data_IF_435494922823
#
_entry.id   IF_435494922823
#
_cell.length_a   1.000
_cell.length_b   1.000
_cell.length_c   1.000
_cell.angle_alpha   90.00
_cell.angle_beta   90.00
_cell.angle_gamma   90.00
#
_symmetry.space_group_name_H-M   'P 1'
#
loop_
_entity.id
_entity.type
_entity.pdbx_description
1 polymer ?
#
# COMPACT_ATOMS: atom_id res chain seq x y z
N UNK A 1 44.77 -8.18 4.48
CA UNK A 1 44.06 -7.23 4.70
C UNK A 1 42.80 -6.40 3.93
N UNK A 2 43.02 -7.21 2.18
CA UNK A 2 41.32 -6.76 1.59
C UNK A 2 40.22 -8.26 2.58
N UNK A 3 40.54 -9.04 2.62
CA UNK A 3 39.55 -9.92 3.10
C UNK A 3 39.00 -9.46 4.64
N UNK A 4 39.92 -9.43 5.28
CA UNK A 4 39.46 -8.53 6.79
C UNK A 4 38.28 -7.57 6.61
N UNK A 5 38.74 -6.43 5.49
CA UNK A 5 37.98 -5.37 5.09
C UNK A 5 37.22 -5.84 4.71
N UNK A 6 36.75 -6.56 3.88
CA UNK A 6 35.96 -7.21 3.26
C UNK A 6 34.64 -8.01 4.46
N UNK A 7 35.30 -8.36 5.24
CA UNK A 7 34.27 -9.21 6.63
C UNK A 7 33.77 -8.00 7.01
N UNK A 8 34.41 -6.98 7.74
CA UNK A 8 34.21 -5.71 8.16
C UNK A 8 32.67 -5.14 7.66
N UNK A 9 33.09 -4.43 6.49
CA UNK A 9 32.14 -4.20 5.73
C UNK A 9 30.77 -4.73 5.77
N UNK A 10 30.81 -6.79 5.39
CA UNK A 10 29.89 -6.93 5.14
C UNK A 10 29.34 -7.44 6.80
N UNK A 11 29.92 -7.33 7.82
CA UNK A 11 29.60 -6.97 8.86
C UNK A 11 28.65 -5.97 9.44
N UNK A 12 28.94 -4.59 8.84
CA UNK A 12 28.53 -3.22 8.80
C UNK A 12 26.77 -3.27 8.17
N UNK A 13 27.13 -4.24 6.99
CA UNK A 13 26.32 -4.03 5.91
C UNK A 13 24.98 -5.19 6.55
N UNK A 14 25.46 -6.00 7.38
CA UNK A 14 24.88 -6.94 7.84
C UNK A 14 23.64 -6.41 9.52
N UNK A 15 25.21 -5.44 9.69
CA UNK A 15 24.11 -5.32 11.46
C UNK A 15 23.50 -3.85 10.63
N UNK A 16 23.48 -3.74 9.97
CA UNK A 16 22.27 -2.06 9.17
C UNK A 16 21.15 -2.89 8.47
N UNK A 17 21.27 -3.86 8.08
CA UNK A 17 20.29 -4.69 7.87
C UNK A 17 19.38 -5.01 9.06
N UNK A 18 20.07 -5.87 10.04
CA UNK A 18 19.82 -6.31 11.35
C UNK A 18 18.90 -4.99 11.61
N UNK A 19 19.47 -4.01 11.78
CA UNK A 19 18.57 -2.48 12.34
C UNK A 19 17.55 -2.17 11.41
N UNK A 20 17.57 -2.02 10.44
CA UNK A 20 16.11 -2.24 9.59
C UNK A 20 15.00 -3.08 10.32
N UNK A 21 15.35 -4.48 10.19
CA UNK A 21 14.25 -5.38 11.24
C UNK A 21 13.98 -5.34 12.58
N UNK A 22 14.59 -4.52 13.28
CA UNK A 22 14.37 -4.19 14.73
C UNK A 22 13.63 -2.78 14.74
N UNK A 23 12.69 -2.12 13.88
CA UNK A 23 12.29 -0.63 14.13
C UNK A 23 10.72 -0.81 14.41
N UNK A 24 9.82 -1.74 14.98
CA UNK A 24 8.11 -1.34 15.33
C UNK A 24 7.99 0.00 15.79
N UNK A 25 7.77 0.89 14.32
CA UNK A 25 7.15 2.34 14.92
C UNK A 25 5.62 2.24 14.53
N UNK A 26 4.76 1.51 15.34
CA UNK A 26 3.30 2.10 15.26
C UNK A 26 3.13 3.61 15.57
N UNK A 27 2.76 3.94 14.52
CA UNK A 27 2.56 6.11 15.19
C UNK A 27 1.25 5.79 15.13
N UNK A 28 0.60 5.51 16.50
CA UNK A 28 -0.37 5.82 16.25
C UNK A 28 -1.27 7.42 16.18
N UNK A 29 -1.39 8.01 15.07
CA UNK A 29 -1.66 9.29 15.14
C UNK A 29 -3.03 9.73 14.48
N UNK A 30 -4.17 9.91 14.32
CA UNK A 30 -5.30 10.10 14.00
C UNK A 30 -5.67 10.83 13.02
N UNK A 31 -4.31 11.34 12.54
CA UNK A 31 -4.51 12.58 11.63
C UNK A 31 -3.78 11.88 10.04
N UNK A 32 -3.34 10.60 10.07
CA UNK A 32 -2.58 9.95 8.89
C UNK A 32 -4.64 9.41 7.79
N UNK A 33 -4.13 8.78 6.63
CA UNK A 33 -5.30 8.74 5.77
C UNK A 33 -5.43 7.30 6.36
N UNK A 34 -6.73 6.94 6.13
CA UNK A 34 -7.92 5.54 6.57
C UNK A 34 -7.80 4.35 5.78
N UNK A 35 -7.96 3.18 6.43
CA UNK A 35 -7.80 2.33 5.37
C UNK A 35 -9.21 2.08 4.56
N UNK A 36 -8.81 1.35 3.45
CA UNK A 36 -10.16 1.13 2.71
C UNK A 36 -10.05 -0.49 2.21
N UNK A 37 -11.40 -0.43 2.38
CA UNK A 37 -11.86 -1.90 1.22
C UNK A 37 -12.72 -1.27 -0.15
N UNK A 38 -12.30 -1.56 -1.43
CA UNK A 38 -12.96 -1.42 -2.25
C UNK A 38 -12.93 -3.03 -3.14
N UNK A 39 -14.28 -3.08 -3.40
CA UNK A 39 -14.80 -4.36 -4.32
C UNK A 39 -15.38 -3.97 -5.38
N UNK A 40 -14.91 -4.55 -6.89
CA UNK A 40 -15.41 -4.59 -8.10
C UNK A 40 -16.06 -5.47 -8.48
N UNK A 41 -17.22 -4.86 -8.88
CA UNK A 41 -18.33 -5.99 -9.09
C UNK A 41 -18.68 -6.47 -10.64
N UNK A 42 -18.87 -7.85 -11.24
CA UNK A 42 -18.88 -7.90 -12.63
C UNK A 42 -19.85 -9.59 -12.83
N UNK A 43 -20.60 -8.67 -14.26
CA UNK A 43 -21.82 -9.64 -14.23
C UNK A 43 -23.34 -8.90 -13.61
N UNK A 44 -23.18 -7.55 -13.20
CA UNK A 44 -24.41 -6.94 -13.39
C UNK A 44 -24.62 -5.58 -14.06
N UNK A 45 -24.34 -5.57 -14.86
CA UNK A 45 -24.59 -4.24 -16.00
C UNK A 45 -25.49 -3.62 -16.19
N UNK A 46 -26.52 -4.68 -16.05
CA UNK A 46 -27.99 -4.30 -16.21
C UNK A 46 -28.95 -4.04 -14.92
N UNK A 47 -28.34 -4.57 -13.79
CA UNK A 47 -28.92 -4.62 -12.90
C UNK A 47 -29.23 -3.53 -11.82
N UNK A 48 -29.74 -3.17 -11.13
CA UNK A 48 -30.03 -1.73 -9.77
C UNK A 48 -29.63 -3.21 -8.43
N UNK A 49 -28.40 -2.39 -7.65
CA UNK A 49 -28.14 -2.91 -6.32
C UNK A 49 -27.53 -1.89 -5.76
N UNK A 50 -27.41 -2.36 -4.62
CA UNK A 50 -26.62 -1.71 -3.58
C UNK A 50 -25.65 -3.07 -2.68
N UNK A 51 -25.00 -2.51 -2.15
CA UNK A 51 -23.53 -3.02 -1.67
C UNK A 51 -23.06 -2.40 0.00
N UNK A 52 -23.21 -3.22 0.97
CA UNK A 52 -23.11 -3.04 1.70
C UNK A 52 -21.75 -4.11 2.62
N UNK A 53 -21.22 -4.05 3.62
CA UNK A 53 -20.29 -4.98 4.34
C UNK A 53 -20.78 -4.91 5.58
N UNK A 54 -21.15 -6.11 5.96
CA UNK A 54 -21.55 -7.03 6.82
C UNK A 54 -20.96 -6.86 8.12
N UNK A 55 -20.56 -6.49 8.94
CA UNK A 55 -19.11 -6.31 10.55
C UNK A 55 -19.10 -7.22 11.56
N UNK A 56 -18.31 -8.28 11.73
CA UNK A 56 -18.26 -8.97 13.07
C UNK A 56 -18.00 -8.01 14.31
N UNK A 57 -17.63 -6.54 14.21
CA UNK A 57 -18.36 -5.85 15.69
C UNK A 57 -19.58 -4.82 15.05
N UNK A 58 -20.18 -4.21 16.34
CA UNK A 58 -21.38 -3.77 16.29
C UNK A 58 -20.97 -2.44 15.87
N UNK A 59 -20.09 -1.79 15.56
CA UNK A 59 -19.08 -0.27 15.58
C UNK A 59 -17.64 -0.43 14.75
N UNK A 60 -17.22 0.71 14.04
CA UNK A 60 -15.78 0.86 13.58
C UNK A 60 -15.98 2.34 12.76
N UNK A 61 -15.02 3.12 13.58
CA UNK A 61 -15.27 5.00 13.22
C UNK A 61 -16.42 5.58 13.36
N UNK A 62 -16.67 5.90 12.48
CA UNK A 62 -18.63 6.53 12.62
C UNK A 62 -19.04 5.82 12.06
N UNK A 63 -19.06 4.52 11.84
CA UNK A 63 -20.31 3.98 11.95
C UNK A 63 -20.61 2.60 12.49
N UNK A 64 -21.85 2.50 13.01
CA UNK A 64 -22.41 1.80 14.08
C UNK A 64 -23.63 1.06 13.92
N UNK A 65 -24.15 -0.19 14.05
CA UNK A 65 -25.47 -1.17 14.58
C UNK A 65 -26.47 -0.12 15.06
N UNK A 66 -27.63 0.07 14.31
CA UNK A 66 -28.88 0.57 15.41
C UNK A 66 -28.92 0.32 16.70
N UNK A 67 -29.03 1.18 17.41
CA UNK A 67 -28.84 1.28 18.27
C UNK A 67 -28.17 0.79 19.34
N UNK A 68 -26.75 0.87 18.66
CA UNK A 68 -25.57 0.93 19.21
C UNK A 68 -25.12 2.10 20.21
N UNK A 69 -25.47 2.90 19.92
CA UNK A 69 -25.42 4.28 20.61
C UNK A 69 -26.68 5.20 20.84
N UNK A 70 -27.08 5.95 21.77
CA UNK A 70 -28.16 6.71 21.77
C UNK A 70 -27.99 7.77 20.35
N UNK A 71 -29.02 7.57 19.85
CA UNK A 71 -29.78 8.78 18.38
C UNK A 71 -29.15 8.46 17.12
N UNK A 72 -28.24 7.05 17.11
CA UNK A 72 -27.01 6.57 16.42
C UNK A 72 -28.47 6.43 14.72
N UNK A 73 -29.13 6.62 15.06
CA UNK A 73 -29.65 5.94 13.27
C UNK A 73 -29.54 7.18 12.38
N UNK A 74 -29.32 6.88 11.61
CA UNK A 74 -28.49 7.62 10.01
C UNK A 74 -29.56 7.88 9.16
N UNK A 75 -30.64 7.29 8.74
CA UNK A 75 -31.67 7.31 7.83
C UNK A 75 -33.21 7.48 8.59
N UNK A 76 -33.93 8.17 8.21
CA UNK A 76 -35.42 8.86 8.80
C UNK A 76 -36.19 8.73 7.42
N UNK A 77 -37.27 8.95 7.80
CA UNK A 77 -38.53 9.16 6.80
C UNK A 77 -38.90 9.91 5.86
N UNK A 78 -38.69 10.01 4.41
CA UNK A 78 -38.39 11.07 3.57
C UNK A 78 -36.98 11.16 2.69
N UNK A 79 -36.27 10.22 3.30
CA UNK A 79 -34.82 10.43 2.56
C UNK A 79 -35.03 9.65 1.97
N UNK A 80 -33.97 9.86 0.33
CA UNK A 80 -33.80 9.04 -0.54
C UNK A 80 -33.51 7.62 -0.71
N UNK A 81 -32.70 7.18 0.11
CA UNK A 81 -32.16 5.98 0.46
C UNK A 81 -32.90 5.22 1.90
N UNK A 82 -33.94 5.77 2.05
CA UNK A 82 -34.40 5.43 3.31
C UNK A 82 -35.48 3.59 3.56
N UNK A 83 -36.20 3.58 2.49
CA UNK A 83 -36.48 2.21 2.31
C UNK A 83 -35.48 1.38 1.76
N UNK A 84 -34.21 1.35 0.87
CA UNK A 84 -33.24 0.78 1.19
C UNK A 84 -32.64 0.28 2.55
N UNK A 85 -32.23 1.59 3.28
CA UNK A 85 -31.76 1.32 4.47
C UNK A 85 -32.42 0.52 5.36
N UNK A 86 -33.65 0.37 5.27
CA UNK A 86 -35.07 -0.18 6.12
C UNK A 86 -34.49 -1.86 5.35
N UNK A 87 -34.65 -2.38 4.12
CA UNK A 87 -34.22 -3.03 3.81
C UNK A 87 -33.54 -3.81 4.55
N UNK A 88 -31.82 -3.15 4.33
CA UNK A 88 -30.67 -3.90 4.79
C UNK A 88 -30.74 -4.37 6.39
N UNK A 89 -31.66 -3.09 6.78
CA UNK A 89 -31.49 -3.29 8.39
C UNK A 89 -32.73 -4.68 9.03
N UNK A 90 -33.50 -5.01 7.94
CA UNK A 90 -34.33 -6.76 8.14
C UNK A 90 -33.02 -7.27 7.84
N UNK A 91 -32.44 -7.71 7.00
CA UNK A 91 -31.42 -8.28 6.95
C UNK A 91 -30.77 -9.27 8.06
N UNK A 92 -31.16 -10.71 8.29
CA UNK A 92 -30.23 -11.07 9.63
C UNK A 92 -29.18 -11.95 8.91
N UNK A 93 -28.30 -11.79 9.24
CA UNK A 93 -27.09 -13.06 8.80
C UNK A 93 -26.82 -14.05 9.35
N UNK A 94 -26.47 -15.27 9.26
CA UNK A 94 -26.65 -16.35 9.55
C UNK A 94 -25.24 -16.36 11.02
N UNK A 95 -24.62 -15.77 10.82
CA UNK A 95 -23.04 -15.51 11.58
C UNK A 95 -23.00 -14.49 12.14
N UNK A 96 -24.52 -13.75 12.83
CA UNK A 96 -24.48 -12.72 13.32
C UNK A 96 -24.06 -11.11 12.88
N UNK A 97 -22.96 -11.33 11.91
CA UNK A 97 -23.24 -9.78 11.61
C UNK A 97 -23.37 -9.14 11.76
N UNK A 98 -23.18 -7.50 11.66
CA UNK A 98 -23.76 -6.58 12.06
C UNK A 98 -23.87 -5.56 10.90
N UNK A 99 -24.73 -5.01 10.21
CA UNK A 99 -25.68 -3.90 9.23
C UNK A 99 -24.87 -2.44 9.89
N UNK A 100 -24.29 -1.96 9.75
CA UNK A 100 -23.34 -0.16 10.28
C UNK A 100 -24.12 0.54 9.68
N UNK A 101 -25.22 0.71 8.85
CA UNK A 101 -25.69 1.48 8.46
C UNK A 101 -25.22 2.35 7.14
N UNK A 102 -24.12 1.83 6.35
CA UNK A 102 -23.52 2.61 5.65
C UNK A 102 -23.77 1.17 4.20
N UNK A 103 -23.94 2.01 3.65
CA UNK A 103 -24.06 0.97 2.20
C UNK A 103 -23.88 1.85 0.76
N UNK A 104 -24.37 1.83 -0.20
CA UNK A 104 -23.68 2.37 -1.68
C UNK A 104 -24.53 2.09 -2.85
N UNK A 105 -25.08 2.55 -3.38
CA UNK A 105 -25.43 2.34 -4.71
C UNK A 105 -24.50 1.84 -6.18
N UNK A 106 -24.17 0.55 -6.81
CA UNK A 106 -22.75 0.40 -7.36
C UNK A 106 -23.27 0.01 -8.85
N UNK A 107 -24.81 0.37 -9.35
CA UNK A 107 -25.32 0.02 -10.59
C UNK A 107 -24.11 0.65 -11.73
N UNK A 108 -24.24 2.34 -11.65
CA UNK A 108 -23.08 2.69 -12.69
C UNK A 108 -21.59 2.52 -12.57
N UNK A 109 -21.33 2.61 -11.52
CA UNK A 109 -19.72 2.17 -11.03
C UNK A 109 -19.07 0.86 -11.63
N UNK A 110 -19.80 0.04 -11.09
CA UNK A 110 -19.77 -1.73 -10.65
C UNK A 110 -18.62 -1.61 -9.62
N UNK A 111 -18.53 -0.79 -8.77
CA UNK A 111 -17.64 -0.76 -7.70
C UNK A 111 -18.14 -0.16 -6.52
N UNK A 112 -17.97 -1.14 -4.90
CA UNK A 112 -18.13 -0.32 -3.78
C UNK A 112 -16.79 0.04 -3.43
N UNK A 113 -17.20 1.47 -2.59
CA UNK A 113 -15.93 1.90 -1.93
C UNK A 113 -16.54 1.91 -0.26
N UNK A 114 -15.79 1.51 0.54
CA UNK A 114 -16.15 1.72 2.22
C UNK A 114 -14.41 2.64 2.65
N UNK A 115 -14.40 3.67 2.55
CA UNK A 115 -13.21 4.43 2.51
C UNK A 115 -12.43 5.25 3.70
N UNK A 116 -13.50 4.65 4.60
CA UNK A 116 -12.87 5.44 6.32
C UNK A 116 -13.67 4.39 6.89
N UNK A 117 -12.55 3.99 7.91
CA UNK A 117 -12.78 2.67 9.07
C UNK A 117 -14.08 1.58 8.57
N UNK A 118 -13.34 1.05 6.96
CA UNK A 118 -14.14 -0.09 7.30
C UNK A 118 -13.74 -1.12 8.10
N UNK A 119 -14.62 -2.25 8.27
CA UNK A 119 -14.80 -3.06 9.18
C UNK A 119 -13.31 -4.18 9.10
N UNK A 120 -12.91 -4.79 10.35
CA UNK A 120 -11.69 -5.44 9.69
C UNK A 120 -11.65 -6.60 9.11
N UNK A 121 -13.22 -7.87 10.22
CA UNK A 121 -13.75 -8.67 9.14
C UNK A 121 -15.10 -8.43 8.65
N UNK A 122 -15.50 -9.18 7.76
CA UNK A 122 -16.77 -8.84 6.68
C UNK A 122 -17.31 -9.85 5.86
N UNK A 123 -18.74 -9.75 5.78
CA UNK A 123 -19.02 -10.44 4.96
C UNK A 123 -19.98 -9.37 3.62
N UNK A 124 -19.77 -9.55 2.40
CA UNK A 124 -20.08 -8.87 1.57
C UNK A 124 -21.86 -8.82 1.10
N UNK A 125 -22.97 -7.99 1.76
CA UNK A 125 -24.47 -8.52 1.17
C UNK A 125 -24.50 -7.20 -0.07
N UNK A 126 -25.25 -7.69 -0.67
CA UNK A 126 -25.74 -7.16 -1.98
C UNK A 126 -27.32 -6.89 -1.79
N UNK A 127 -27.88 -6.29 -2.08
CA UNK A 127 -29.06 -6.28 -2.15
C UNK A 127 -30.08 -6.01 -3.79
N UNK A 128 -30.81 -6.32 -4.36
CA UNK A 128 -31.36 -6.01 -5.70
C UNK A 128 -32.87 -5.72 -5.46
N UNK A 129 -33.28 -4.61 -5.49
CA UNK A 129 -34.84 -3.65 -5.29
C UNK A 129 -35.92 -4.50 -6.21
N UNK A 130 -35.48 -5.04 -7.44
CA UNK A 130 -35.99 -5.31 -8.52
C UNK A 130 -36.62 -6.76 -8.25
N UNK A 131 -36.00 -7.59 -7.65
CA UNK A 131 -36.08 -8.77 -7.05
C UNK A 131 -36.63 -8.77 -5.67
N UNK A 132 -36.14 -7.86 -4.39
CA UNK A 132 -36.72 -8.12 -3.50
C UNK A 132 -35.26 -8.99 -2.97
N UNK A 133 -34.44 -9.38 -3.52
CA UNK A 133 -33.48 -10.25 -2.83
C UNK A 133 -31.96 -9.85 -2.27
N UNK A 134 -31.55 -10.82 -1.70
CA UNK A 134 -30.06 -10.60 -1.14
C UNK A 134 -29.42 -11.93 -1.66
N UNK A 135 -28.32 -11.22 -1.97
CA UNK A 135 -26.56 -12.19 -2.07
C UNK A 135 -25.84 -11.59 -1.27
N UNK A 136 -25.21 -12.73 -0.17
CA UNK A 136 -24.17 -12.50 0.60
C UNK A 136 -23.15 -14.00 0.80
N UNK A 137 -21.95 -13.05 0.64
CA UNK A 137 -21.00 -14.21 0.46
C UNK A 137 -20.74 -15.19 1.13
N UNK A 138 -20.94 -16.42 1.21
CA UNK A 138 -20.68 -17.72 2.28
C UNK A 138 -19.74 -17.57 2.92
N UNK A 139 -18.30 -16.71 3.07
CA UNK A 139 -17.39 -16.79 4.04
C UNK A 139 -17.36 -15.09 4.21
N UNK A 140 -16.64 -15.16 5.28
CA UNK A 140 -16.27 -13.58 5.25
C UNK A 140 -14.85 -13.62 5.07
N UNK A 141 -14.67 -12.35 4.59
CA UNK A 141 -12.99 -11.29 4.28
C UNK A 141 -12.72 -10.76 5.85
N UNK A 142 -11.48 -10.24 5.35
CA UNK A 142 -10.53 -9.82 6.63
C UNK A 142 -9.65 -8.51 5.33
N UNK A 143 -9.83 -7.50 5.85
CA UNK A 143 -8.61 -6.10 5.29
C UNK A 143 -7.45 -7.00 5.55
N UNK A 144 -6.59 -7.28 4.10
CA UNK A 144 -5.49 -7.91 4.30
C UNK A 144 -4.01 -6.60 3.79
N UNK A 145 -4.53 -5.46 3.66
CA UNK A 145 -3.66 -4.65 3.34
C UNK A 145 -4.50 -3.15 3.79
N UNK A 146 -3.60 -1.80 3.92
CA UNK A 146 -4.11 -1.15 4.50
C UNK A 146 -5.21 -0.16 3.18
N UNK A 147 -5.14 -0.54 1.83
CA UNK A 147 -6.16 -0.40 1.30
C UNK A 147 -6.54 -1.95 0.29
N UNK A 148 -7.50 -2.55 0.85
CA UNK A 148 -7.72 -4.19 0.83
C UNK A 148 -8.88 -3.81 -0.11
N UNK A 149 -8.09 -4.53 -1.53
CA UNK A 149 -9.47 -4.75 -3.11
C UNK A 149 -9.73 -6.21 -3.07
N UNK A 150 -10.71 -6.18 -3.62
CA UNK A 150 -11.68 -7.32 -3.89
C UNK A 150 -11.95 -7.27 -5.16
N UNK A 151 -12.27 -8.08 -6.00
CA UNK A 151 -13.36 -8.81 -7.22
C UNK A 151 -14.13 -9.81 -7.12
N UNK A 152 -15.30 -9.51 -6.95
CA UNK A 152 -16.59 -10.58 -7.38
C UNK A 152 -17.25 -11.25 -8.65
N UNK A 153 -17.39 -11.91 -8.99
CA UNK A 153 -17.86 -12.39 -10.23
C UNK A 153 -19.10 -12.92 -9.78
N UNK A 154 -20.42 -12.07 -10.67
CA UNK A 154 -21.70 -12.31 -9.87
C UNK A 154 -22.71 -12.97 -11.50
N UNK A 155 -21.92 -13.26 -12.53
CA UNK A 155 -22.45 -13.60 -13.46
C UNK A 155 -23.30 -15.34 -12.84
N UNK A 156 -24.41 -15.13 -13.66
CA UNK A 156 -25.66 -16.39 -13.41
C UNK A 156 -26.33 -16.41 -12.03
N UNK A 157 -26.23 -15.70 -11.40
CA UNK A 157 -27.36 -15.39 -10.14
C UNK A 157 -27.95 -15.46 -10.98
N UNK A 158 -29.05 -16.81 -10.07
CA UNK A 158 -30.52 -17.01 -10.02
C UNK A 158 -31.70 -16.06 -9.32
N UNK A 159 -31.34 -14.83 -9.65
CA UNK A 159 -32.18 -13.43 -9.56
C UNK A 159 -33.70 -13.57 -9.45
N UNK A 160 -34.22 -14.75 -10.02
CA UNK A 160 -35.93 -14.74 -10.02
C UNK A 160 -36.16 -15.74 -8.80
N UNK A 161 -34.95 -16.50 -8.16
CA UNK A 161 -35.48 -17.58 -6.66
C UNK A 161 -35.57 -17.08 -5.53
N UNK A 162 -36.66 -17.50 -5.22
CA UNK A 162 -37.13 -17.03 -3.73
C UNK A 162 -36.27 -17.44 -2.48
N UNK A 163 -35.15 -17.90 -2.68
CA UNK A 163 -34.46 -17.79 -1.71
C UNK A 163 -33.06 -16.73 -1.88
N UNK A 164 -32.46 -16.19 -0.56
CA UNK A 164 -31.45 -15.36 -0.83
C UNK A 164 -30.05 -16.42 -1.48
N UNK A 165 -29.03 -15.66 -2.39
CA UNK A 165 -28.21 -16.58 -3.28
C UNK A 165 -27.13 -16.27 -2.39
N UNK A 166 -26.82 -17.64 -1.30
CA UNK A 166 -25.92 -17.92 -0.54
C UNK A 166 -24.84 -18.10 -1.34
N UNK A 167 -23.54 -17.49 -1.15
CA UNK A 167 -21.95 -18.18 -1.81
C UNK A 167 -22.01 -16.85 -3.25
N UNK A 168 -21.59 -15.66 -3.05
CA UNK A 168 -21.05 -15.08 -3.80
C UNK A 168 -19.91 -15.34 -3.23
N UNK A 169 -18.81 -15.15 -3.97
CA UNK A 169 -17.09 -15.35 -3.96
C UNK A 169 -16.30 -14.30 -4.42
N UNK A 170 -15.55 -13.63 -3.07
CA UNK A 170 -14.95 -12.98 -3.72
C UNK A 170 -13.40 -13.05 -3.56
N UNK A 171 -12.59 -12.38 -4.41
CA UNK A 171 -11.13 -13.05 -4.65
C UNK A 171 -10.23 -11.75 -4.54
N UNK A 172 -8.80 -11.57 -4.02
CA UNK A 172 -8.10 -10.38 -3.57
C UNK A 172 -7.86 -10.21 -5.38
N UNK A 173 -7.61 -9.00 -5.72
CA UNK A 173 -7.52 -8.33 -6.80
C UNK A 173 -6.60 -7.06 -6.83
N UNK A 174 -5.57 -7.47 -5.89
CA UNK A 174 -4.49 -6.27 -5.53
C UNK A 174 -3.15 -6.09 -6.53
N UNK A 175 -3.00 -5.24 -7.58
CA UNK A 175 -2.44 -5.05 -8.22
C UNK A 175 -0.85 -5.09 -7.79
N UNK A 176 -0.66 -6.20 -7.93
CA UNK A 176 1.06 -6.78 -7.34
C UNK A 176 1.72 -6.64 -8.65
N UNK A 177 1.68 -6.56 -9.85
CA UNK A 177 2.41 -6.49 -11.40
C UNK A 177 2.78 -4.95 -11.05
N UNK A 178 1.84 -4.33 -10.85
CA UNK A 178 2.28 -2.98 -11.20
C UNK A 178 3.27 -2.51 -9.71
N UNK A 179 3.08 -3.04 -8.85
CA UNK A 179 3.81 -2.74 -7.81
C UNK A 179 5.40 -3.13 -7.87
N UNK A 180 5.08 -4.38 -8.60
CA UNK A 180 7.18 -4.94 -9.06
C UNK A 180 7.22 -3.91 -10.55
N UNK A 181 6.55 -3.71 -11.10
CA UNK A 181 7.05 -2.70 -12.58
C UNK A 181 7.55 -1.35 -11.82
N UNK A 182 6.51 -0.66 -11.17
CA UNK A 182 7.19 0.44 -10.15
C UNK A 182 8.41 0.16 -9.05
N UNK A 183 8.09 -0.65 -8.42
CA UNK A 183 9.68 -0.90 -7.52
C UNK A 183 11.10 -1.24 -8.71
N UNK A 184 10.70 -1.61 -9.66
CA UNK A 184 11.77 -2.26 -11.02
C UNK A 184 12.30 -0.47 -11.75
N UNK A 185 11.11 -0.10 -12.34
CA UNK A 185 11.37 1.31 -12.27
C UNK A 185 12.01 2.38 -11.59
N UNK A 186 11.94 2.48 -10.32
CA UNK A 186 12.47 2.97 -9.23
C UNK A 186 13.89 2.81 -9.36
N UNK A 187 14.23 1.61 -8.99
CA UNK A 187 15.68 0.91 -8.70
C UNK A 187 16.10 1.21 -9.94
N UNK A 188 16.04 1.28 -11.38
CA UNK A 188 16.88 1.56 -12.62
C UNK A 188 16.77 2.82 -12.78
N UNK A 189 15.91 3.76 -12.17
CA UNK A 189 15.87 5.21 -12.15
C UNK A 189 16.91 5.67 -11.48
N UNK A 190 16.92 5.06 -10.26
CA UNK A 190 17.79 5.95 -9.08
C UNK A 190 19.40 5.47 -9.44
N UNK A 191 19.70 3.79 -9.79
CA UNK A 191 20.88 3.33 -10.22
C UNK A 191 21.15 4.76 -11.38
N UNK A 192 20.46 5.28 -12.40
CA UNK A 192 20.76 5.93 -13.33
C UNK A 192 21.04 7.35 -13.04
N UNK A 193 20.90 7.54 -11.94
CA UNK A 193 20.79 9.02 -12.03
C UNK A 193 22.11 9.33 -10.46
N UNK A 194 22.62 7.83 -10.01
CA UNK A 194 23.57 7.90 -9.49
C UNK A 194 25.20 7.79 -10.07
N UNK A 195 24.65 6.81 -11.32
CA UNK A 195 25.88 6.93 -11.81
C UNK A 195 26.26 7.98 -12.67
N UNK A 196 24.94 8.73 -13.49
CA UNK A 196 25.08 10.19 -14.05
C UNK A 196 25.38 11.07 -13.27
N UNK A 197 25.19 11.43 -11.98
CA UNK A 197 26.15 12.31 -10.72
C UNK A 197 27.37 11.92 -10.69
N UNK A 198 27.74 10.46 -10.79
CA UNK A 198 29.26 9.77 -10.16
C UNK A 198 30.05 10.53 -11.79
N UNK A 199 29.66 10.16 -13.00
CA UNK A 199 30.28 10.63 -14.27
C UNK A 199 30.62 12.09 -14.06
N UNK A 200 29.54 13.26 -13.64
CA UNK A 200 29.70 14.50 -12.88
C UNK A 200 30.98 14.89 -12.13
N UNK A 201 30.86 14.12 -11.23
CA UNK A 201 32.30 14.15 -10.06
C UNK A 201 33.51 13.13 -10.51
N UNK A 202 33.40 12.86 -11.97
CA UNK A 202 35.06 12.54 -12.45
C UNK A 202 35.24 11.04 -12.30
N UNK A 203 34.13 10.41 -11.27
CA UNK A 203 34.25 8.60 -11.42
C UNK A 203 33.84 8.19 -13.06
N UNK A 204 35.10 7.84 -13.11
CA UNK A 204 35.10 7.10 -14.95
C UNK A 204 35.37 6.29 -15.07
N UNK A 205 36.73 5.29 -13.85
CA UNK A 205 36.70 4.06 -14.18
C UNK A 205 35.90 3.00 -14.13
N UNK A 206 36.00 2.04 -14.97
CA UNK A 206 35.06 0.87 -14.75
C UNK A 206 34.62 0.28 -13.65
N UNK A 207 35.95 -0.20 -12.74
CA UNK A 207 35.62 -0.35 -11.27
C UNK A 207 35.01 -0.03 -10.74
N UNK A 208 35.09 1.80 -10.47
CA UNK A 208 34.60 2.67 -9.90
C UNK A 208 32.66 2.79 -9.89
N UNK A 209 32.61 3.31 -11.24
CA UNK A 209 30.99 2.77 -11.56
C UNK A 209 30.30 1.75 -11.40
N UNK A 210 30.74 0.63 -11.54
CA UNK A 210 30.85 -1.16 -11.25
C UNK A 210 30.43 -0.86 -9.23
N UNK A 211 31.61 -0.60 -8.95
CA UNK A 211 31.16 -0.40 -7.01
C UNK A 211 29.97 0.50 -6.89
N UNK A 212 29.62 2.10 -7.77
CA UNK A 212 28.41 2.75 -7.73
C UNK A 212 27.32 2.19 -7.93
N UNK A 213 27.47 0.99 -9.26
CA UNK A 213 25.61 0.87 -9.20
C UNK A 213 25.74 -0.27 -8.58
N UNK A 214 26.47 -1.28 -8.07
CA UNK A 214 26.35 -2.60 -7.05
C UNK A 214 25.56 -2.19 -5.88
N UNK A 215 26.38 -0.77 -4.84
CA UNK A 215 25.90 -0.45 -3.52
C UNK A 215 24.83 -0.07 -3.80
N UNK A 216 24.48 0.67 -5.09
CA UNK A 216 23.02 1.86 -5.20
C UNK A 216 21.82 0.67 -5.54
N UNK A 217 22.06 -0.54 -6.29
CA UNK A 217 21.23 -1.35 -6.70
C UNK A 217 20.88 -2.18 -5.64
N UNK A 218 22.10 -2.32 -4.34
CA UNK A 218 21.47 -3.02 -3.41
C UNK A 218 20.58 -2.25 -2.15
N UNK A 219 21.57 -0.95 -1.93
CA UNK A 219 21.16 0.02 -1.32
C UNK A 219 19.16 0.17 -1.26
N UNK A 220 19.04 0.62 -2.77
CA UNK A 220 17.68 1.21 -3.04
C UNK A 220 16.81 -0.18 -3.51
N UNK A 221 17.12 -1.37 -4.02
CA UNK A 221 16.56 -2.48 -3.52
C UNK A 221 15.38 -3.16 -2.27
N UNK A 222 16.57 -2.60 -1.00
CA UNK A 222 16.20 -2.91 0.13
C UNK A 222 15.40 -1.87 0.46
N UNK A 223 15.85 -0.43 0.30
CA UNK A 223 14.81 0.44 0.63
C UNK A 223 13.19 0.87 -0.05
N UNK A 224 13.12 0.60 -1.58
CA UNK A 224 12.07 0.22 -1.94
C UNK A 224 11.40 -0.79 -1.76
N UNK A 225 11.98 -2.40 -1.31
CA UNK A 225 10.77 -3.12 -1.05
C UNK A 225 10.48 -2.68 0.61
N UNK A 226 11.06 -2.14 1.50
CA UNK A 226 10.94 -1.85 2.98
C UNK A 226 9.95 -0.50 2.49
N UNK A 227 9.97 0.22 2.01
CA UNK A 227 9.05 1.41 1.83
C UNK A 227 8.02 0.53 0.89
N UNK A 228 7.60 0.06 0.20
CA UNK A 228 6.44 -0.98 -0.53
C UNK A 228 5.55 -1.64 0.62
N UNK A 229 6.41 -2.58 1.59
CA UNK A 229 5.74 -2.97 2.34
C UNK A 229 5.20 -2.25 3.09
N UNK A 230 5.61 -1.07 4.06
CA UNK A 230 5.21 -0.04 4.42
C UNK A 230 3.86 0.40 4.00
N UNK A 231 3.96 1.33 2.57
CA UNK A 231 2.83 1.39 1.81
C UNK A 231 1.80 0.48 2.08
N UNK A 232 1.82 -0.72 1.59
CA UNK A 232 0.87 -2.26 1.66
C UNK A 232 0.48 -2.48 3.36
N UNK A 233 0.48 -2.07 4.18
CA UNK A 233 0.36 -2.22 5.31
C UNK A 233 -0.40 -1.08 6.11
N UNK A 234 0.63 0.06 5.74
CA UNK A 234 0.17 1.64 7.05
C UNK A 234 -0.35 2.32 5.94
N UNK A 235 0.37 2.56 4.66
CA UNK A 235 -0.52 3.27 3.62
C UNK A 235 0.75 4.58 3.70
N UNK A 236 -0.02 5.21 2.61
CA UNK A 236 0.78 6.40 2.11
C UNK A 236 1.90 7.54 3.04
N UNK A 237 1.16 7.79 3.81
CA UNK A 237 1.78 9.34 4.81
C UNK A 237 2.64 8.33 5.59
N UNK A 238 2.43 6.61 6.08
CA UNK A 238 3.64 6.38 6.79
C UNK A 238 4.92 5.98 5.73
N UNK A 239 4.88 5.80 4.50
CA UNK A 239 5.28 5.96 3.16
C UNK A 239 6.46 6.66 3.31
N UNK A 240 6.05 7.89 3.51
CA UNK A 240 6.49 9.41 3.29
C UNK A 240 7.40 9.59 4.33
N UNK A 241 6.70 9.47 5.57
CA UNK A 241 7.67 9.39 6.98
C UNK A 241 9.11 8.69 6.92
N UNK A 242 8.64 7.39 6.62
CA UNK A 242 9.60 6.48 6.59
C UNK A 242 10.42 6.84 5.53
N UNK A 243 10.17 7.22 4.12
CA UNK A 243 11.28 7.84 3.36
C UNK A 243 12.00 8.56 3.84
N UNK A 244 12.11 9.35 4.50
CA UNK A 244 12.99 10.65 4.70
C UNK A 244 14.44 10.20 5.32
N UNK A 245 13.65 9.35 6.73
CA UNK A 245 14.68 8.76 7.68
C UNK A 245 15.50 7.86 6.53
N UNK A 246 15.08 6.68 6.40
CA UNK A 246 15.56 5.51 5.60
C UNK A 246 16.67 6.03 4.41
N UNK A 247 15.97 7.63 3.56
CA UNK A 247 17.41 8.22 2.54
C UNK A 247 18.17 8.38 3.59
N UNK A 248 17.98 9.08 4.58
CA UNK A 248 19.07 9.53 5.48
C UNK A 248 19.76 8.62 5.41
N UNK A 249 19.71 7.08 5.90
CA UNK A 249 20.52 5.96 6.30
C UNK A 249 21.12 5.53 5.16
N UNK A 250 20.30 5.65 4.17
CA UNK A 250 21.13 4.65 2.62
C UNK A 250 22.21 6.06 2.22
N UNK A 251 22.16 7.22 2.34
CA UNK A 251 23.60 8.26 2.11
C UNK A 251 24.54 8.17 3.45
N UNK A 252 24.23 7.51 4.23
CA UNK A 252 25.32 7.00 5.57
C UNK A 252 26.17 5.94 5.03
N UNK A 253 25.27 4.87 4.50
CA UNK A 253 25.91 3.96 4.16
C UNK A 253 27.01 3.99 3.02
N UNK A 254 26.37 4.72 2.31
CA UNK A 254 27.14 4.95 0.58
C UNK A 254 28.37 5.23 1.11
N UNK A 255 28.08 7.00 1.48
CA UNK A 255 29.23 7.80 1.64
C UNK A 255 30.14 6.97 2.76
N UNK A 256 29.77 5.95 3.49
CA UNK A 256 30.82 5.16 4.12
C UNK A 256 31.72 4.56 3.18
N UNK A 257 30.58 3.37 2.41
CA UNK A 257 31.32 2.53 1.32
C UNK A 257 32.14 3.14 0.59
N UNK A 258 31.60 4.22 -0.10
CA UNK A 258 32.76 5.15 -1.50
C UNK A 258 33.73 5.43 -0.87
N UNK A 259 33.65 6.26 0.81
CA UNK A 259 35.19 6.81 1.32
C UNK A 259 36.30 5.49 1.23
N UNK A 260 35.54 4.33 1.82
CA UNK A 260 36.55 3.35 2.03
C UNK A 260 37.12 2.12 1.29
N UNK A 261 35.94 2.38 -0.34
CA UNK A 261 36.57 1.67 -1.35
C UNK A 261 36.76 2.45 -2.64
N UNK A 262 36.15 3.46 -2.71
CA UNK A 262 36.77 3.93 -4.28
C UNK A 262 38.33 4.91 -4.39
N UNK A 263 38.92 5.31 -3.11
CA UNK A 263 40.20 5.69 -3.68
C UNK A 263 40.84 4.69 -3.94
N UNK A 264 40.54 2.86 -3.79
CA UNK A 264 41.05 1.62 -4.54
C UNK A 264 41.47 1.90 -6.22
N UNK A 265 40.44 2.24 -6.28
CA UNK A 265 40.28 2.12 -7.81
C UNK A 265 40.74 3.17 -8.61
N UNK A 266 41.11 4.17 -8.03
CA UNK A 266 41.28 5.42 -8.62
C UNK A 266 43.09 5.14 -8.90
N UNK A 267 42.97 5.81 -10.26
CA UNK A 267 44.95 5.34 -10.73
C UNK A 267 45.51 6.20 -10.35
N UNK A 268 45.02 7.79 -10.23
CA UNK A 268 45.95 9.09 -9.98
C UNK A 268 45.40 10.02 -8.99
N UNK A 269 46.23 10.58 -8.30
CA UNK A 269 45.83 11.56 -7.32
C UNK A 269 44.41 11.48 -6.12
N UNK A 270 44.82 10.62 -5.30
CA UNK A 270 44.25 11.19 -4.06
C UNK A 270 43.66 12.22 -3.27
N UNK A 271 44.11 14.03 -3.90
CA UNK A 271 43.71 15.09 -3.53
C UNK A 271 42.61 15.43 -3.00
N UNK A 272 41.18 14.67 -3.84
CA UNK A 272 39.95 14.93 -3.63
C UNK A 272 39.14 13.85 -3.00
N UNK A 273 39.45 13.52 -1.92
CA UNK A 273 38.71 12.30 -0.66
C UNK A 273 37.28 12.94 -0.29
N UNK A 274 37.22 14.06 0.26
CA UNK A 274 36.32 14.91 0.44
C UNK A 274 35.34 15.38 -0.83
N UNK A 275 35.50 14.70 -1.90
CA UNK A 275 34.40 15.04 -3.00
C UNK A 275 33.88 13.63 -2.92
N UNK A 276 34.03 12.69 -2.45
CA UNK A 276 33.32 11.06 -2.64
C UNK A 276 32.37 11.26 -1.53
N UNK A 277 32.05 11.51 -0.12
CA UNK A 277 30.67 11.88 0.98
C UNK A 277 30.10 12.90 0.38
N UNK A 278 30.43 13.87 -0.41
CA UNK A 278 29.90 15.11 -0.96
C UNK A 278 29.13 14.41 -2.47
N UNK A 279 29.50 13.76 -3.09
CA UNK A 279 29.27 12.76 -4.14
C UNK A 279 28.00 12.26 -3.79
N UNK A 280 28.49 11.49 -2.33
CA UNK A 280 26.94 10.38 -1.65
C UNK A 280 25.70 11.57 -1.61
N UNK A 281 26.46 12.51 -0.95
CA UNK A 281 25.15 13.42 -0.53
C UNK A 281 24.09 14.20 -1.51
N UNK A 282 25.06 14.51 -2.49
CA UNK A 282 24.61 15.01 -3.83
C UNK A 282 23.47 13.90 -4.79
N UNK A 283 24.21 12.63 -4.84
CA UNK A 283 23.64 11.86 -5.67
C UNK A 283 22.06 11.41 -4.53
N UNK A 284 22.32 11.00 -3.61
CA UNK A 284 21.04 10.67 -3.11
C UNK A 284 20.02 11.94 -2.62
N UNK A 285 20.56 13.25 -2.55
CA UNK A 285 19.29 14.03 -2.25
C UNK A 285 18.93 14.38 -3.67
N UNK A 286 19.53 14.52 -4.48
CA UNK A 286 18.83 14.17 -5.81
C UNK A 286 18.04 13.28 -6.21
N UNK A 287 18.46 12.26 -5.99
CA UNK A 287 17.14 10.99 -6.06
C UNK A 287 16.54 11.16 -5.54
N UNK A 288 16.71 11.49 -3.84
CA UNK A 288 15.15 11.21 -3.02
C UNK A 288 14.45 12.76 -3.58
N UNK A 289 14.43 13.91 -3.75
CA UNK A 289 13.91 14.84 -4.27
C UNK A 289 13.29 14.39 -6.01
N UNK A 290 13.92 13.47 -6.62
CA UNK A 290 13.18 13.18 -7.85
C UNK A 290 12.17 11.96 -7.44
N UNK A 291 12.74 11.37 -6.70
CA UNK A 291 11.59 10.23 -5.58
C UNK A 291 10.21 10.85 -5.32
N UNK A 292 10.57 11.83 -4.43
CA UNK A 292 9.20 12.06 -4.05
C UNK A 292 8.76 12.95 -4.97
N UNK A 293 9.25 13.75 -6.23
CA UNK A 293 8.58 14.13 -7.41
C UNK A 293 7.84 13.16 -8.56
N UNK A 294 8.43 11.83 -8.06
CA UNK A 294 7.87 10.78 -9.11
C UNK A 294 6.91 10.56 -8.39
N UNK A 295 6.51 10.37 -6.70
CA UNK A 295 5.31 10.16 -6.26
C UNK A 295 4.13 10.63 -5.86
N UNK A 296 4.68 12.15 -6.36
CA UNK A 296 3.30 12.93 -6.55
C UNK A 296 2.81 13.25 -7.87
N UNK A 297 3.77 13.15 -8.64
CA UNK A 297 3.13 13.23 -10.16
C UNK A 297 2.51 11.38 -10.80
N UNK A 298 3.09 10.47 -9.96
CA UNK A 298 2.39 8.81 -10.63
C UNK A 298 1.57 8.84 -9.23
N UNK A 299 0.20 8.51 -8.96
CA UNK A 299 -0.16 7.67 -8.31
C UNK A 299 -0.42 6.47 -8.47
N UNK A 300 0.81 5.52 -7.33
CA UNK A 300 0.75 4.31 -7.38
C UNK A 300 2.45 3.63 -8.12
N UNK A 301 2.91 4.78 -7.75
CA UNK A 301 4.35 4.41 -8.22
C UNK A 301 5.26 3.86 -6.87
N UNK A 302 4.56 4.06 -6.30
CA UNK A 302 4.98 3.82 -4.75
C UNK A 302 3.74 2.99 -3.52
#
# INVERSE_FOLDING_TARGET
>A
MVELLQRKVFSIVLGIILMFTVMPMAVYADIGPKPSVVIDFKGLEDEKYYVTLLSEIASTGPHSALGEHPGNQRYHEGDEDYEIWEKLLSYQDKDGYYFLQYFGECSETAQFTWGYYPPPKFKILIYFPAYDQFAVSGEAYERYAFHSYYSTDVKGLELESITPIENIEAVRNYDYTWELISLLARIIATVAIEVLIALLFGFRAKKQLLLIGTVNVVTQSILNILLNVINYNQGSMMFVFNYIWMEFLVFVIEAGVYSALLPKYSGKDLKRRWLIPFYALVANAVSFGLGLYMAYLIPGIF
#
